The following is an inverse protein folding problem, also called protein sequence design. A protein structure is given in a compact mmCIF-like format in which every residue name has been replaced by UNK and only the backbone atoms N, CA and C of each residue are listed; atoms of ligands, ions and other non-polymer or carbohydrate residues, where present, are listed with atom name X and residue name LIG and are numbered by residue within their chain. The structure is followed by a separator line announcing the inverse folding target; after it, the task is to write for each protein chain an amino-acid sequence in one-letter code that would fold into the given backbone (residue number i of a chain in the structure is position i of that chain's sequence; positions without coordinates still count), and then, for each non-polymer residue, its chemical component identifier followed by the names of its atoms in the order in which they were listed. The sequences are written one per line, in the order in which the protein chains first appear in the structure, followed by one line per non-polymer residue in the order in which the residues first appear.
data_IF_629462377613
#
_entry.id   IF_629462377613
#
_cell.length_a   1.000
_cell.length_b   1.000
_cell.length_c   1.000
_cell.angle_alpha   90.00
_cell.angle_beta   90.00
_cell.angle_gamma   90.00
#
_symmetry.space_group_name_H-M   'P 1'
#
loop_
_entity.id
_entity.type
_entity.pdbx_description
1 polymer ?
#
# COMPACT_ATOMS: atom_id res chain seq x y z
N UNK A 1 -31.62 2.95 -36.03
CA UNK A 1 -30.33 4.19 -35.85
C UNK A 1 -29.35 3.64 -34.55
N UNK A 2 -28.22 3.41 -35.51
CA UNK A 2 -26.98 2.87 -34.28
C UNK A 2 -26.31 4.07 -33.69
N UNK A 3 -26.82 4.26 -32.41
CA UNK A 3 -26.35 5.66 -31.70
C UNK A 3 -24.67 5.20 -31.56
N UNK A 4 -24.16 6.34 -31.86
CA UNK A 4 -22.27 6.11 -32.00
C UNK A 4 -21.93 6.19 -30.61
N UNK A 5 -22.13 5.39 -29.40
CA UNK A 5 -21.75 6.31 -28.64
C UNK A 5 -20.55 6.67 -27.95
N UNK A 6 -20.11 7.79 -27.77
CA UNK A 6 -18.50 8.54 -27.72
C UNK A 6 -17.95 7.50 -26.62
N UNK A 7 -17.39 6.56 -27.15
CA UNK A 7 -16.20 6.64 -26.12
C UNK A 7 -15.38 7.72 -25.38
N UNK A 8 -15.73 7.99 -24.20
CA UNK A 8 -14.76 9.14 -23.34
C UNK A 8 -13.16 9.12 -23.23
N UNK A 9 -12.46 9.41 -23.51
CA UNK A 9 -11.35 8.80 -22.94
C UNK A 9 -10.61 9.60 -21.60
N UNK A 10 -10.36 8.87 -20.57
CA UNK A 10 -10.04 9.36 -19.66
C UNK A 10 -8.44 9.31 -19.41
N UNK A 11 -7.77 10.10 -19.25
CA UNK A 11 -6.47 9.99 -18.87
C UNK A 11 -5.60 10.12 -17.52
N UNK A 12 -5.16 9.12 -17.08
CA UNK A 12 -4.60 8.87 -16.09
C UNK A 12 -3.17 9.04 -16.04
N UNK A 13 -2.66 9.68 -14.98
CA UNK A 13 -1.22 10.85 -15.18
C UNK A 13 -0.44 9.49 -14.58
N UNK A 14 0.84 10.11 -14.98
CA UNK A 14 1.96 9.10 -14.62
C UNK A 14 2.43 9.45 -13.02
N UNK A 15 1.68 10.55 -12.86
CA UNK A 15 2.43 11.14 -11.64
C UNK A 15 1.34 10.66 -10.33
N UNK A 16 0.29 10.35 -10.81
CA UNK A 16 -1.05 9.67 -9.96
C UNK A 16 -0.45 8.40 -10.08
N UNK A 17 -0.27 7.43 -11.20
CA UNK A 17 0.07 6.31 -11.10
C UNK A 17 0.97 5.94 -9.50
N UNK A 18 2.29 6.80 -9.79
CA UNK A 18 3.26 6.68 -9.04
C UNK A 18 2.95 7.08 -7.95
N UNK A 19 2.04 7.91 -7.45
CA UNK A 19 1.25 8.38 -6.26
C UNK A 19 0.96 7.22 -5.28
N UNK A 20 -0.30 6.56 -6.14
CA UNK A 20 -0.77 5.20 -5.97
C UNK A 20 -0.05 3.86 -5.63
N UNK A 21 1.36 3.66 -6.23
CA UNK A 21 1.82 2.85 -5.97
C UNK A 21 2.91 2.91 -4.64
N UNK A 22 3.13 4.39 -4.77
CA UNK A 22 3.72 5.08 -3.06
C UNK A 22 2.99 4.95 -1.97
N UNK A 23 1.37 5.16 -2.32
CA UNK A 23 0.84 5.35 -1.33
C UNK A 23 0.81 3.95 0.27
N UNK A 24 0.89 3.13 0.00
CA UNK A 24 0.77 1.77 0.79
C UNK A 24 2.02 2.07 1.49
N UNK A 25 2.99 2.14 0.89
CA UNK A 25 4.44 2.01 1.61
C UNK A 25 4.83 3.40 2.08
N UNK A 26 4.25 4.60 2.11
CA UNK A 26 3.60 5.36 3.11
C UNK A 26 3.07 5.68 4.28
N UNK A 27 2.08 4.67 4.41
CA UNK A 27 1.30 4.50 5.34
C UNK A 27 1.87 3.71 6.24
N UNK A 28 2.52 2.26 5.64
CA UNK A 28 3.37 1.25 6.73
C UNK A 28 4.92 2.47 7.11
N UNK A 29 5.36 3.36 6.42
CA UNK A 29 6.54 4.09 7.55
C UNK A 29 5.63 5.30 8.40
N UNK A 30 4.44 5.78 8.01
CA UNK A 30 3.61 6.78 9.18
C UNK A 30 3.86 5.61 10.37
N UNK A 31 2.74 4.27 10.00
CA UNK A 31 2.21 3.79 11.02
C UNK A 31 3.34 3.12 11.80
N UNK A 32 4.78 3.15 11.79
CA UNK A 32 5.60 2.96 12.19
C UNK A 32 6.09 3.89 12.94
N UNK A 33 5.29 4.90 13.23
CA UNK A 33 6.24 5.90 13.81
C UNK A 33 5.70 5.81 15.10
N UNK A 34 4.77 5.05 15.64
CA UNK A 34 3.99 4.83 16.79
C UNK A 34 2.99 3.84 16.33
N UNK A 35 3.20 2.59 17.48
CA UNK A 35 2.20 1.09 17.99
C UNK A 35 1.11 1.36 18.15
N UNK A 36 0.96 2.98 18.95
CA UNK A 36 -0.72 3.23 19.36
C UNK A 36 -0.58 5.09 19.42
N UNK A 37 -1.61 5.29 18.29
CA UNK A 37 -2.68 4.70 17.40
C UNK A 37 -2.42 4.71 16.43
N UNK A 38 -1.47 4.67 15.80
CA UNK A 38 -1.19 4.62 14.37
C UNK A 38 -1.01 3.18 13.66
N UNK A 39 -0.44 2.01 14.08
CA UNK A 39 -0.29 1.01 13.82
C UNK A 39 -1.40 0.26 13.79
N UNK A 40 -2.63 0.52 14.77
CA UNK A 40 -4.06 -0.31 14.93
C UNK A 40 -4.65 0.84 13.80
N UNK A 41 -4.32 2.04 13.48
CA UNK A 41 -5.99 2.50 12.24
C UNK A 41 -5.31 2.27 11.33
N UNK A 42 -3.91 2.26 10.43
CA UNK A 42 -3.14 1.96 9.86
C UNK A 42 -3.67 0.39 8.98
N UNK A 43 -3.92 -0.62 9.93
CA UNK A 43 -4.29 -1.86 10.06
C UNK A 43 -5.14 -2.03 8.92
N UNK A 44 -6.31 -1.13 9.61
CA UNK A 44 -7.92 -1.07 8.85
C UNK A 44 -7.85 -0.17 7.58
N UNK A 45 -7.01 0.90 7.39
CA UNK A 45 -6.73 1.86 6.42
C UNK A 45 -5.86 0.75 5.26
N UNK A 46 -5.12 0.56 5.58
CA UNK A 46 -4.37 -0.58 4.78
C UNK A 46 -4.72 -1.21 3.46
N UNK A 47 -6.35 -2.02 4.67
CA UNK A 47 -6.98 -2.83 3.25
C UNK A 47 -7.78 -2.14 2.65
N UNK A 48 -8.06 -0.98 3.12
CA UNK A 48 -8.91 -0.09 2.05
C UNK A 48 -8.14 0.55 0.90
N UNK A 49 -6.81 1.08 1.16
CA UNK A 49 -6.05 1.57 0.17
C UNK A 49 -5.40 0.16 -0.48
N UNK A 50 -5.62 -0.98 -0.38
CA UNK A 50 -5.44 -2.83 -0.82
C UNK A 50 -6.29 -2.33 -1.73
N UNK A 51 -7.93 -2.46 -2.10
CA UNK A 51 -8.66 -2.35 -2.01
C UNK A 51 -8.93 -1.70 -3.78
N UNK A 52 -8.80 -0.52 -3.53
CA UNK A 52 -8.43 0.72 -4.20
C UNK A 52 -7.61 0.82 -5.29
N UNK A 53 -6.42 -0.05 -4.72
CA UNK A 53 -5.28 0.39 -5.79
C UNK A 53 -5.12 -0.98 -6.32
N UNK A 54 -5.41 -2.33 -6.08
CA UNK A 54 -5.30 -3.31 -6.33
C UNK A 54 -5.32 -3.74 -7.88
N UNK A 55 -6.49 -3.43 -8.35
CA UNK A 55 -7.33 -3.00 -9.54
C UNK A 55 -6.91 -2.05 -10.48
N UNK A 56 -6.04 -1.29 -10.31
CA UNK A 56 -5.35 0.03 -10.79
C UNK A 56 -5.16 -0.35 -12.52
N UNK A 57 -5.91 0.57 -13.15
CA UNK A 57 -5.85 0.70 -14.59
C UNK A 57 -3.76 0.22 -14.65
N UNK A 58 -3.50 0.68 -14.52
CA UNK A 58 -1.27 0.31 -14.22
C UNK A 58 -1.34 -0.71 -13.47
N UNK A 59 -1.20 -1.73 -14.02
CA UNK A 59 -0.71 -2.85 -13.57
C UNK A 59 0.47 -2.41 -12.34
N UNK A 60 1.43 -1.85 -12.69
CA UNK A 60 2.89 -1.51 -11.46
C UNK A 60 2.03 -1.27 -10.44
N UNK A 61 1.02 -0.38 -10.33
CA UNK A 61 0.20 0.34 -9.01
C UNK A 61 -0.50 -1.01 -8.51
N UNK A 62 -0.78 -1.71 -8.73
CA UNK A 62 -1.38 -3.33 -8.14
C UNK A 62 -0.18 -4.07 -7.67
N UNK A 63 0.83 -4.27 -8.66
CA UNK A 63 1.94 -4.94 -8.13
C UNK A 63 3.11 -4.58 -6.81
N UNK A 64 2.98 -2.71 -6.81
CA UNK A 64 3.79 -2.45 -6.06
C UNK A 64 2.85 -2.72 -4.44
N UNK A 65 1.62 -2.32 -4.77
CA UNK A 65 0.43 -2.28 -3.94
C UNK A 65 0.38 -3.42 -2.75
N UNK A 66 0.01 -4.77 -3.85
CA UNK A 66 0.20 -5.73 -3.04
C UNK A 66 0.93 -6.76 -2.67
N UNK A 67 3.00 -6.19 -3.17
CA UNK A 67 3.92 -6.76 -2.56
C UNK A 67 4.28 -5.49 -1.18
N UNK A 68 3.53 -4.42 -0.99
CA UNK A 68 3.76 -3.98 0.51
C UNK A 68 2.89 -4.53 1.06
N UNK A 69 1.93 -4.79 0.88
CA UNK A 69 0.99 -5.50 1.88
C UNK A 69 0.83 -6.88 2.10
N UNK A 70 1.50 -7.62 1.22
CA UNK A 70 2.29 -9.21 1.57
C UNK A 70 3.03 -8.84 2.78
N UNK A 71 4.20 -7.73 3.10
CA UNK A 71 5.27 -7.69 3.52
C UNK A 71 4.40 -7.23 5.04
N UNK A 72 4.06 -6.18 5.17
CA UNK A 72 3.12 -5.57 6.52
C UNK A 72 2.29 -6.36 6.67
N UNK A 73 1.46 -7.24 6.35
CA UNK A 73 0.36 -8.44 7.20
C UNK A 73 1.74 -9.68 7.34
N UNK A 74 2.41 -9.90 6.47
CA UNK A 74 3.17 -10.95 7.04
C UNK A 74 4.00 -10.52 7.98
N UNK A 75 5.10 -9.60 8.24
CA UNK A 75 5.04 -9.18 9.23
C UNK A 75 4.55 -8.92 10.85
N UNK A 76 3.64 -7.86 10.56
CA UNK A 76 2.66 -7.68 11.74
C UNK A 76 1.94 -8.75 11.81
N UNK A 77 1.36 -9.63 11.01
CA UNK A 77 0.45 -10.97 11.49
C UNK A 77 1.31 -11.54 12.32
N UNK A 78 2.66 -12.15 11.71
CA UNK A 78 3.92 -12.67 13.09
C UNK A 78 4.19 -12.30 14.25
N UNK A 79 4.09 -10.69 14.23
CA UNK A 79 4.69 -10.51 15.53
C UNK A 79 3.41 -10.05 16.72
N UNK A 80 1.97 -10.33 15.89
CA UNK A 80 0.65 -10.07 16.79
C UNK A 80 0.63 -11.55 17.29
N UNK A 81 0.75 -12.58 16.63
CA UNK A 81 1.25 -13.95 17.02
C UNK A 81 2.24 -13.97 18.01
N UNK A 82 3.00 -13.77 18.27
CA UNK A 82 4.43 -13.95 18.92
C UNK A 82 3.79 -13.09 20.15
N UNK A 83 2.75 -12.35 20.18
CA UNK A 83 2.95 -11.43 21.32
C UNK A 83 2.13 -12.20 22.22
N UNK A 84 1.26 -12.86 21.68
CA UNK A 84 0.26 -13.99 22.70
C UNK A 84 1.25 -14.74 23.15
N UNK A 85 2.28 -14.89 23.25
CA UNK A 85 3.34 -15.44 24.49
C UNK A 85 4.13 -14.83 24.85
N UNK A 86 3.81 -13.28 25.36
CA UNK A 86 4.50 -12.26 25.80
C UNK A 86 4.18 -11.89 27.37
N UNK A 87 4.84 -11.66 28.17
CA UNK A 87 4.30 -11.75 29.36
C UNK A 87 3.27 -10.13 29.23
N UNK A 88 2.62 -9.82 30.17
CA UNK A 88 1.43 -8.45 29.91
C UNK A 88 2.53 -7.13 30.31
N UNK A 89 3.76 -6.80 29.86
CA UNK A 89 4.43 -5.81 29.97
C UNK A 89 5.15 -4.99 28.67
N UNK A 90 4.62 -3.60 28.76
CA UNK A 90 4.82 -2.83 27.88
C UNK A 90 6.40 -2.78 26.91
N UNK A 91 7.37 -3.43 27.91
CA UNK A 91 8.53 -3.27 26.87
C UNK A 91 9.06 -4.51 26.18
N UNK A 92 8.15 -5.56 26.11
CA UNK A 92 8.43 -6.80 25.07
C UNK A 92 7.30 -6.34 24.21
N UNK A 93 6.21 -5.55 23.94
CA UNK A 93 5.69 -4.96 23.18
C UNK A 93 6.27 -4.02 22.16
N UNK A 94 7.32 -3.38 22.88
CA UNK A 94 7.99 -2.37 22.47
C UNK A 94 8.87 -2.67 21.76
N UNK A 95 9.89 -4.39 22.16
CA UNK A 95 10.63 -4.64 21.56
C UNK A 95 9.99 -5.31 20.42
N UNK A 96 8.77 -6.14 20.33
CA UNK A 96 8.68 -6.64 19.10
C UNK A 96 8.15 -5.62 17.68
N UNK A 97 7.37 -4.63 18.38
CA UNK A 97 7.41 -3.58 17.69
C UNK A 97 8.36 -2.96 16.66
N UNK A 98 9.67 -2.68 17.65
CA UNK A 98 10.90 -1.79 17.35
C UNK A 98 11.58 -3.20 16.62
N UNK A 99 11.08 -4.61 16.27
CA UNK A 99 11.90 -5.80 15.65
C UNK A 99 10.99 -5.12 14.72
N UNK A 100 9.74 -5.59 14.42
CA UNK A 100 8.52 -5.45 13.17
C UNK A 100 8.76 -3.90 12.29
N UNK A 101 8.98 -2.75 12.92
CA UNK A 101 9.84 -1.84 12.36
C UNK A 101 11.14 -1.75 11.48
N UNK A 102 11.93 -2.40 12.55
CA UNK A 102 13.53 -2.49 11.90
C UNK A 102 13.72 -3.36 10.37
N UNK A 103 12.47 -4.35 10.51
CA UNK A 103 11.96 -5.27 8.93
C UNK A 103 11.56 -4.34 7.83
N UNK A 104 10.21 -3.59 8.03
CA UNK A 104 9.71 -3.09 7.45
C UNK A 104 9.71 -1.90 7.27
N UNK A 105 10.27 -0.98 7.86
CA UNK A 105 11.00 0.17 7.18
C UNK A 105 12.29 0.67 6.30
N UNK A 106 13.16 -0.54 6.43
CA UNK A 106 13.93 -0.92 5.23
C UNK A 106 13.32 -1.51 3.74
N UNK A 107 12.53 -2.42 3.91
CA UNK A 107 11.77 -2.83 2.57
C UNK A 107 10.75 -1.62 2.58
N UNK A 108 9.96 -1.06 2.74
CA UNK A 108 8.89 0.12 2.41
C UNK A 108 9.89 1.36 1.78
N UNK A 109 11.21 1.67 2.04
CA UNK A 109 12.43 2.45 1.77
C UNK A 109 12.61 1.83 0.45
N UNK A 110 12.89 0.80 0.27
CA UNK A 110 13.55 0.22 -0.79
C UNK A 110 12.60 -0.13 -1.70
N UNK A 111 10.98 -0.36 -1.76
CA UNK A 111 10.13 -0.07 -2.77
C UNK A 111 9.58 1.10 -3.32
N UNK A 112 9.91 2.15 -2.09
CA UNK A 112 9.47 3.81 -2.77
C UNK A 112 11.02 4.39 -3.48
N UNK A 113 12.38 4.17 -3.65
CA UNK A 113 13.47 4.02 -3.81
C UNK A 113 13.30 3.44 -5.37
N UNK A 114 12.25 2.45 -5.54
CA UNK A 114 12.44 1.57 -6.97
C UNK A 114 11.13 2.10 -7.53
N UNK A 115 10.07 2.37 -6.98
CA UNK A 115 9.13 3.14 -7.49
C UNK A 115 9.41 4.65 -8.11
N UNK A 116 10.02 5.60 -7.78
CA UNK A 116 10.93 6.71 -7.92
C UNK A 116 11.30 6.87 -9.07
N UNK A 117 12.33 5.50 -9.01
CA UNK A 117 13.56 5.52 -10.30
C UNK A 117 13.05 4.62 -11.98
N UNK A 118 11.82 3.90 -11.52
CA UNK A 118 11.28 3.13 -12.60
C UNK A 118 10.50 4.33 -13.35
N UNK A 119 10.10 4.41 -14.76
CA UNK A 119 9.60 4.88 -15.61
C UNK A 119 7.88 5.01 -15.39
N UNK A 120 7.40 5.97 -15.44
CA UNK A 120 6.04 5.92 -15.25
C UNK A 120 5.42 6.63 -16.87
N UNK A 121 4.42 6.77 -17.09
CA UNK A 121 4.41 6.75 -18.65
C UNK A 121 2.68 7.53 -18.20
N UNK A 122 2.24 8.27 -18.61
CA UNK A 122 0.96 8.84 -19.14
C UNK A 122 -0.15 7.65 -19.76
N UNK A 123 -1.08 7.28 -19.45
CA UNK A 123 -2.06 6.29 -19.74
C UNK A 123 -3.96 6.51 -19.98
N UNK A 124 -3.97 6.68 -21.18
CA UNK A 124 -5.21 6.91 -21.58
C UNK A 124 -6.24 5.78 -21.85
N UNK A 125 -7.11 6.04 -21.14
CA UNK A 125 -8.40 4.79 -20.61
C UNK A 125 -9.25 4.88 -21.50
N UNK A 126 -9.93 4.22 -22.08
CA UNK A 126 -11.46 4.25 -22.90
C UNK A 126 -12.52 4.06 -22.30
N UNK A 127 -13.45 4.57 -21.65
CA UNK A 127 -14.28 4.85 -20.97
C UNK A 127 -15.79 3.89 -21.41
N UNK A 128 -16.23 2.77 -21.31
CA UNK A 128 -17.03 2.81 -22.58
C UNK A 128 -18.72 3.47 -21.65
N UNK A 129 -19.31 4.00 -22.39
CA UNK A 129 -20.21 4.46 -21.45
C UNK A 129 -21.41 3.25 -21.36
N UNK A 130 -21.88 3.82 -19.80
CA UNK A 130 -22.65 2.84 -19.16
C UNK A 130 -24.25 2.58 -19.38
N UNK A 131 -24.65 1.75 -19.92
CA UNK A 131 -26.13 1.48 -19.88
C UNK A 131 -26.68 1.55 -19.16
#
# INVERSE_FOLDING_TARGET
MTETATSATHLVTARSARFSAALFNYGNIISLLAPFPLMIFWLGASMFVYCMNRHHPNEKVGYYTQQAAYRFYGVTGFFVAVAMFLPVNLNYYLIAWALGAAILLPLSLRDLARIRRERWDDMEILVEPQE
#
